data_IF_575076462692
#
_entry.id   IF_575076462692
#
_cell.length_a   1.000
_cell.length_b   1.000
_cell.length_c   1.000
_cell.angle_alpha   90.00
_cell.angle_beta   90.00
_cell.angle_gamma   90.00
#
_symmetry.space_group_name_H-M   'P 1'
#
loop_
_entity.id
_entity.type
_entity.pdbx_description
1 polymer ?
#
# COMPACT_ATOMS: atom_id res chain seq x y z
N UNK A 1 14.45 -30.88 -0.69
CA UNK A 1 12.71 -30.39 -0.33
C UNK A 1 12.92 -28.87 -1.27
N UNK A 2 11.97 -28.32 -2.06
CA UNK A 2 11.62 -27.18 -2.23
C UNK A 2 11.62 -26.23 -1.41
N UNK A 3 12.76 -25.18 -1.67
CA UNK A 3 12.84 -24.14 -0.45
C UNK A 3 11.19 -23.65 -1.17
N UNK A 4 10.37 -23.40 -0.11
CA UNK A 4 8.83 -22.37 -0.17
C UNK A 4 9.10 -20.87 -0.36
N UNK A 5 9.28 -20.55 -1.90
CA UNK A 5 9.00 -19.27 -2.25
C UNK A 5 8.59 -18.37 -1.86
N UNK A 6 7.66 -18.18 -0.28
CA UNK A 6 6.38 -18.02 -0.08
C UNK A 6 7.61 -16.60 0.50
N UNK A 7 7.13 -15.30 -0.02
CA UNK A 7 7.44 -14.24 0.62
C UNK A 7 7.51 -13.83 1.56
N UNK A 8 8.57 -13.37 2.77
CA UNK A 8 7.94 -13.28 3.95
C UNK A 8 6.95 -11.76 4.33
N UNK A 9 6.21 -12.42 4.69
CA UNK A 9 4.92 -11.27 4.72
C UNK A 9 5.26 -11.06 6.60
N UNK A 10 5.17 -9.29 6.31
CA UNK A 10 5.22 -8.12 7.91
C UNK A 10 3.53 -7.97 7.81
N UNK A 11 3.44 -8.54 9.25
CA UNK A 11 2.18 -7.61 10.21
C UNK A 11 2.39 -6.68 10.47
N UNK A 12 1.33 -5.76 10.32
CA UNK A 12 1.20 -4.70 10.93
C UNK A 12 -0.11 -4.70 11.40
N UNK A 13 0.01 -3.39 12.13
CA UNK A 13 -1.58 -3.10 13.08
C UNK A 13 -1.69 -1.54 12.45
N UNK A 14 -2.76 -1.44 11.41
CA UNK A 14 -3.33 0.28 10.68
C UNK A 14 -4.51 0.16 11.49
N UNK A 15 -4.42 1.91 11.95
CA UNK A 15 -5.77 2.40 11.99
C UNK A 15 -6.26 2.84 10.84
N UNK A 16 -7.64 2.89 10.04
CA UNK A 16 -8.36 3.21 8.87
C UNK A 16 -9.61 4.23 9.75
N UNK A 17 -9.62 5.89 8.78
CA UNK A 17 -10.90 6.05 9.58
C UNK A 17 -12.40 5.27 9.09
N UNK A 18 -13.24 5.32 9.82
CA UNK A 18 -14.68 4.30 9.30
C UNK A 18 -14.98 4.58 7.88
N UNK A 19 -15.01 5.93 7.43
CA UNK A 19 -15.52 6.04 6.75
C UNK A 19 -15.58 5.45 5.23
N UNK A 20 -13.67 5.33 4.91
CA UNK A 20 -13.14 5.26 4.23
C UNK A 20 -12.87 3.51 4.37
N UNK A 21 -13.40 2.71 5.66
CA UNK A 21 -13.16 0.99 5.33
C UNK A 21 -14.63 0.75 4.97
N UNK A 22 -15.97 1.26 5.26
CA UNK A 22 -17.30 1.06 4.51
C UNK A 22 -17.08 1.85 3.12
N UNK A 23 -16.20 2.50 2.43
CA UNK A 23 -16.31 2.37 1.20
C UNK A 23 -15.16 0.99 0.46
N UNK A 24 -14.68 0.79 1.12
CA UNK A 24 -13.70 -0.31 1.35
C UNK A 24 -14.54 -1.72 0.79
N UNK A 25 -15.04 -1.83 2.00
CA UNK A 25 -15.94 -2.88 1.96
C UNK A 25 -17.22 -3.23 1.26
N UNK A 26 -17.91 -1.98 0.76
CA UNK A 26 -18.32 -2.20 -0.85
C UNK A 26 -17.77 -2.64 -2.18
N UNK A 27 -16.48 -2.19 -2.43
CA UNK A 27 -15.33 -2.33 -3.48
C UNK A 27 -15.41 -4.22 -3.03
N UNK A 28 -15.00 -4.31 -2.05
CA UNK A 28 -14.29 -5.90 -1.19
C UNK A 28 -15.96 -6.53 -1.77
N UNK A 29 -16.80 -6.19 -1.71
CA UNK A 29 -18.62 -7.12 -1.81
C UNK A 29 -18.33 -7.04 -3.45
N UNK A 30 -18.22 -6.24 -4.19
CA UNK A 30 -18.11 -6.43 -5.69
C UNK A 30 -17.40 -7.08 -6.07
N UNK A 31 -16.51 -7.32 -5.84
CA UNK A 31 -15.05 -8.18 -5.79
C UNK A 31 -15.22 -9.10 -5.47
N UNK A 32 -16.54 -9.49 -4.59
CA UNK A 32 -16.08 -11.05 -4.31
C UNK A 32 -14.75 -11.49 -3.36
N UNK A 33 -13.89 -10.65 -2.62
CA UNK A 33 -12.95 -10.48 -1.86
C UNK A 33 -12.70 -10.93 -0.82
N UNK A 34 -12.05 -11.18 0.02
CA UNK A 34 -11.66 -11.63 1.58
C UNK A 34 -11.30 -10.41 2.23
N UNK A 35 -11.15 -10.38 3.67
CA UNK A 35 -10.86 -9.60 3.63
C UNK A 35 -8.97 -9.22 3.84
N UNK A 36 -8.58 -10.04 3.61
CA UNK A 36 -6.84 -10.38 3.44
C UNK A 36 -6.24 -9.89 2.08
N UNK A 37 -7.51 -9.76 1.20
CA UNK A 37 -7.08 -9.48 -0.23
C UNK A 37 -7.65 -8.48 -0.42
N UNK A 38 -8.71 -7.36 0.51
CA UNK A 38 -8.60 -6.60 0.19
C UNK A 38 -7.73 -5.46 0.39
N UNK A 39 -7.42 -5.72 1.47
CA UNK A 39 -6.07 -4.90 2.36
C UNK A 39 -4.84 -5.26 1.35
N UNK A 40 -4.60 -6.28 0.98
CA UNK A 40 -3.15 -6.84 0.18
C UNK A 40 -3.50 -5.60 -1.34
N UNK A 41 -4.56 -5.92 -1.60
CA UNK A 41 -5.01 -5.44 -2.87
C UNK A 41 -4.79 -3.63 -2.71
N UNK A 42 -5.18 -2.76 -1.95
CA UNK A 42 -5.05 -1.98 -1.41
C UNK A 42 -4.16 -1.39 -1.36
N UNK A 43 -3.22 -2.14 -0.19
CA UNK A 43 -1.55 -2.17 0.01
C UNK A 43 -0.96 -1.77 -1.10
N UNK A 44 -0.94 -2.66 -2.18
CA UNK A 44 -0.32 -2.84 -3.78
C UNK A 44 -0.36 -1.49 -4.32
N UNK A 45 -1.87 -1.63 -4.95
CA UNK A 45 -2.35 -0.41 -6.05
C UNK A 45 -1.79 0.97 -5.22
N UNK A 46 -2.87 1.09 -4.23
CA UNK A 46 -2.27 2.30 -3.37
C UNK A 46 -0.91 3.27 -2.89
N UNK A 47 -0.44 1.67 -2.98
CA UNK A 47 1.52 2.15 -3.15
C UNK A 47 1.85 2.79 -4.26
N UNK A 48 1.51 1.95 -4.66
CA UNK A 48 2.34 2.02 -6.84
C UNK A 48 1.54 3.32 -6.93
N UNK A 49 0.54 3.71 -6.61
CA UNK A 49 -0.29 4.84 -7.12
C UNK A 49 0.57 6.06 -6.46
N UNK A 50 0.85 5.84 -4.90
CA UNK A 50 1.53 6.86 -4.09
C UNK A 50 3.00 7.16 -4.55
N UNK A 51 3.32 6.08 -5.36
CA UNK A 51 4.98 6.33 -5.92
C UNK A 51 5.16 7.03 -6.96
N UNK A 52 4.20 6.56 -7.64
CA UNK A 52 4.10 6.80 -8.96
C UNK A 52 3.91 8.84 -8.71
N UNK A 53 2.90 9.26 -8.30
CA UNK A 53 3.00 10.99 -7.64
C UNK A 53 3.88 11.46 -6.91
N UNK A 54 4.62 10.75 -6.28
CA UNK A 54 5.86 11.00 -5.43
C UNK A 54 7.11 11.19 -6.45
N UNK A 55 7.28 10.25 -7.22
CA UNK A 55 8.54 10.46 -8.04
C UNK A 55 7.78 11.81 -9.38
N UNK A 56 6.84 11.41 -9.48
CA UNK A 56 6.60 12.64 -10.32
C UNK A 56 7.03 13.92 -9.80
N UNK A 57 6.29 14.77 -8.74
CA UNK A 57 7.03 15.86 -7.91
C UNK A 57 8.40 15.41 -7.76
N UNK A 58 8.92 14.76 -7.42
CA UNK A 58 10.45 14.48 -7.08
C UNK A 58 11.15 15.22 -8.37
N UNK A 59 10.50 14.84 -9.67
CA UNK A 59 10.96 14.96 -10.75
C UNK A 59 11.25 16.41 -11.57
N UNK A 60 9.98 16.59 -11.12
CA UNK A 60 9.89 18.46 -11.20
C UNK A 60 10.43 19.03 -10.04
N UNK A 61 11.17 18.73 -9.35
CA UNK A 61 11.93 19.44 -7.96
C UNK A 61 11.07 19.94 -6.92
N UNK A 62 9.68 19.35 -6.23
CA UNK A 62 8.80 19.96 -5.63
C UNK A 62 8.82 18.99 -4.18
N UNK A 63 9.41 17.85 -4.57
CA UNK A 63 9.93 17.31 -3.07
C UNK A 63 11.76 17.76 -3.15
N UNK A 64 12.08 18.20 -2.04
CA UNK A 64 13.87 17.90 -2.06
C UNK A 64 13.88 16.58 -1.84
N UNK A 65 15.47 16.09 -2.06
CA UNK A 65 16.17 15.05 -1.83
C UNK A 65 16.36 14.94 -0.45
N UNK A 66 15.81 13.82 -0.27
CA UNK A 66 15.68 13.40 1.75
C UNK A 66 17.22 13.44 1.73
N UNK A 67 17.59 14.16 2.81
CA UNK A 67 18.93 14.76 3.34
C UNK A 67 19.44 13.24 4.34
N UNK A 68 19.90 12.67 3.30
CA UNK A 68 20.55 11.58 4.01
C UNK A 68 20.82 11.46 5.37
N UNK A 69 20.33 11.64 6.37
CA UNK A 69 20.73 11.83 7.81
C UNK A 69 20.77 10.19 8.48
N UNK A 70 21.59 9.78 7.36
CA UNK A 70 22.89 8.53 7.99
C UNK A 70 24.15 9.24 8.70
N UNK A 71 23.74 9.52 10.40
CA UNK A 71 24.88 9.81 11.67
C UNK A 71 24.69 8.75 11.95
#
# INVERSE_FOLDING_TARGET
MPKKTTPKMVQTGVSIPEPLYEAAKRVQAMEGWNESEMHRVFWEKGFALHLQGTLARYQLGLIPEAQNTAE
#
